data_IF_017827225041
#
_entry.id   IF_017827225041
#
_cell.length_a   1.000
_cell.length_b   1.000
_cell.length_c   1.000
_cell.angle_alpha   90.00
_cell.angle_beta   90.00
_cell.angle_gamma   90.00
#
_symmetry.space_group_name_H-M   'P 1'
#
loop_
_entity.id
_entity.type
_entity.pdbx_description
1 polymer ?
#
# COMPACT_ATOMS: atom_id res chain seq x y z
N UNK A 1 40.99 13.41 -11.99
CA UNK A 1 39.64 12.58 -12.55
C UNK A 1 39.65 11.43 -11.91
N UNK A 2 40.02 10.43 -11.71
CA UNK A 2 39.65 9.18 -10.80
C UNK A 2 39.13 9.99 -9.75
N UNK A 3 39.25 11.08 -8.65
CA UNK A 3 38.71 11.17 -7.43
C UNK A 3 36.71 11.25 -7.77
N UNK A 4 36.79 12.08 -8.85
CA UNK A 4 35.64 12.48 -9.61
C UNK A 4 34.49 10.85 -10.55
N UNK A 5 35.46 10.10 -10.58
CA UNK A 5 34.72 8.89 -11.35
C UNK A 5 34.52 8.35 -10.04
N UNK A 6 35.14 8.37 -9.03
CA UNK A 6 34.92 7.01 -7.94
C UNK A 6 33.40 7.51 -6.76
N UNK A 7 33.73 9.36 -7.21
CA UNK A 7 32.78 9.83 -6.60
C UNK A 7 31.22 10.03 -6.98
N UNK A 8 31.49 10.01 -8.72
CA UNK A 8 30.34 9.47 -9.47
C UNK A 8 29.72 8.38 -9.42
N UNK A 9 30.86 7.33 -9.08
CA UNK A 9 30.10 6.00 -8.89
C UNK A 9 29.93 5.36 -7.77
N UNK A 10 30.22 6.35 -6.64
CA UNK A 10 29.24 5.85 -4.93
C UNK A 10 27.80 6.57 -5.44
N UNK A 11 27.63 7.77 -6.37
CA UNK A 11 26.15 8.48 -6.48
C UNK A 11 25.84 7.29 -7.02
N UNK A 12 26.01 6.61 -7.75
CA UNK A 12 25.13 5.99 -8.54
C UNK A 12 24.71 4.62 -8.21
N UNK A 13 25.86 3.84 -7.59
CA UNK A 13 25.59 2.36 -6.33
C UNK A 13 24.73 2.97 -5.48
N UNK A 14 24.87 4.65 -4.81
CA UNK A 14 23.34 5.00 -3.85
C UNK A 14 22.46 5.59 -4.43
N UNK A 15 22.36 5.20 -6.12
CA UNK A 15 20.79 5.60 -6.43
C UNK A 15 20.12 4.47 -6.25
N UNK A 16 19.37 4.64 -5.12
CA UNK A 16 18.00 3.70 -4.59
C UNK A 16 17.11 4.03 -6.00
N UNK A 17 16.88 3.52 -6.82
CA UNK A 17 15.89 3.45 -7.52
C UNK A 17 14.55 2.51 -6.95
N UNK A 18 14.26 2.61 -6.25
CA UNK A 18 13.10 1.77 -5.59
C UNK A 18 12.04 3.61 -5.53
N UNK A 19 11.11 2.84 -6.13
CA UNK A 19 9.91 4.07 -6.39
C UNK A 19 9.75 4.25 -4.63
N UNK A 20 10.04 5.24 -3.82
CA UNK A 20 9.66 5.58 -2.67
C UNK A 20 8.47 5.41 -1.89
N UNK A 21 8.54 5.57 -0.74
CA UNK A 21 6.96 5.30 -0.29
C UNK A 21 5.20 5.81 -0.63
N UNK A 22 5.56 7.34 -1.61
CA UNK A 22 4.56 7.91 -2.40
C UNK A 22 4.72 7.88 -3.82
N UNK A 23 5.35 6.52 -4.08
CA UNK A 23 4.75 6.19 -5.17
C UNK A 23 3.56 4.88 -5.19
N UNK A 24 2.92 4.90 -6.58
CA UNK A 24 1.89 3.62 -6.76
C UNK A 24 2.97 2.87 -6.00
N UNK A 25 2.24 1.59 -5.10
CA UNK A 25 2.95 0.66 -4.81
C UNK A 25 1.61 -0.35 -4.51
N UNK A 26 2.46 -1.49 -5.52
CA UNK A 26 1.22 -2.70 -5.87
C UNK A 26 0.73 -3.89 -4.96
N UNK A 27 -0.34 -3.77 -4.62
CA UNK A 27 -1.00 -4.48 -3.69
C UNK A 27 -0.24 -6.05 -3.47
N UNK A 28 -0.14 -6.79 -4.36
CA UNK A 28 0.94 -7.96 -4.57
C UNK A 28 2.22 -7.87 -4.31
N UNK A 29 3.04 -6.48 -4.20
CA UNK A 29 4.39 -6.66 -3.43
C UNK A 29 4.16 -6.26 -1.97
N UNK A 30 3.93 -7.44 -1.76
CA UNK A 30 3.76 -7.27 -0.06
C UNK A 30 5.08 -8.00 0.82
N UNK A 31 5.16 -7.80 1.35
CA UNK A 31 6.52 -8.01 1.88
C UNK A 31 6.21 -9.33 3.04
N UNK A 32 4.92 -8.75 3.16
CA UNK A 32 4.81 -10.23 4.72
C UNK A 32 3.23 -10.24 4.93
N UNK A 33 2.08 -11.14 5.18
CA UNK A 33 0.74 -11.09 4.91
C UNK A 33 0.12 -12.55 5.74
N UNK A 34 -1.28 -11.71 5.93
CA UNK A 34 -2.03 -13.01 7.07
C UNK A 34 -2.07 -14.23 6.68
N UNK A 35 -1.43 -14.35 5.81
CA UNK A 35 -2.18 -15.74 4.63
C UNK A 35 -3.35 -16.27 4.43
N UNK A 36 -4.22 -17.73 4.63
CA UNK A 36 -5.53 -17.59 4.23
C UNK A 36 -6.01 -17.66 3.13
N UNK A 37 -7.03 -17.20 2.42
CA UNK A 37 -7.32 -17.72 1.39
C UNK A 37 -6.72 -16.47 0.49
N UNK A 38 -5.59 -15.01 1.19
CA UNK A 38 -5.72 -14.11 0.39
C UNK A 38 -4.32 -14.92 -1.00
N UNK A 39 -4.59 -14.02 -1.93
CA UNK A 39 -3.84 -14.60 -3.48
C UNK A 39 -3.87 -13.69 -3.78
N UNK A 40 -2.37 -13.53 -5.13
CA UNK A 40 -2.22 -12.66 -5.86
C UNK A 40 -2.67 -13.17 -7.26
N UNK A 41 -3.59 -12.30 -8.01
CA UNK A 41 -4.19 -12.52 -8.73
C UNK A 41 -3.67 -11.49 -9.57
N UNK A 42 -2.89 -12.32 -10.83
CA UNK A 42 -2.75 -11.43 -12.36
C UNK A 42 -3.35 -12.06 -13.63
N UNK A 43 -4.25 -12.35 -13.33
CA UNK A 43 -5.39 -12.93 -14.69
C UNK A 43 -5.85 -11.71 -15.32
N UNK A 44 -5.58 -10.88 -16.18
CA UNK A 44 -6.31 -10.25 -16.94
C UNK A 44 -6.03 -8.33 -16.56
N UNK A 45 -5.50 -8.65 -15.32
CA UNK A 45 -5.10 -7.12 -14.65
C UNK A 45 -3.38 -6.47 -14.72
N UNK A 46 -2.82 -5.38 -14.51
CA UNK A 46 -1.40 -5.36 -13.93
C UNK A 46 -1.24 -5.95 -12.57
N UNK A 47 -2.18 -6.85 -11.71
CA UNK A 47 -2.01 -7.66 -10.67
C UNK A 47 -2.78 -6.99 -9.57
N UNK A 48 -3.24 -7.56 -8.78
CA UNK A 48 -4.36 -7.67 -7.53
C UNK A 48 -4.22 -8.57 -6.41
N UNK A 49 -4.64 -8.10 -4.94
CA UNK A 49 -5.08 -9.00 -4.09
C UNK A 49 -6.77 -9.13 -4.12
N UNK A 50 -6.62 -10.58 -4.05
CA UNK A 50 -8.23 -11.68 -4.38
C UNK A 50 -8.02 -12.32 -3.16
N UNK A 51 -9.39 -12.66 -2.80
CA UNK A 51 -9.99 -13.44 -1.47
C UNK A 51 -9.68 -12.69 -0.27
N UNK A 52 -9.70 -11.24 -0.38
CA UNK A 52 -9.57 -10.52 1.00
C UNK A 52 -11.07 -11.29 2.16
N UNK A 53 -10.48 -11.33 3.40
CA UNK A 53 -11.78 -11.86 4.65
C UNK A 53 -11.33 -10.65 5.55
N UNK A 54 -12.46 -10.67 6.62
CA UNK A 54 -12.48 -9.93 7.79
C UNK A 54 -10.99 -10.56 8.69
N UNK A 55 -10.02 -9.34 8.83
CA UNK A 55 -8.69 -9.56 9.50
C UNK A 55 -7.66 -10.32 8.52
N UNK A 56 -7.87 -10.18 7.32
CA UNK A 56 -6.83 -10.39 6.34
C UNK A 56 -5.67 -8.86 6.50
N UNK A 57 -4.24 -9.37 6.52
CA UNK A 57 -3.66 -8.26 6.37
C UNK A 57 -2.55 -8.02 6.02
N UNK A 58 -1.37 -7.23 4.89
CA UNK A 58 -0.70 -7.01 4.52
C UNK A 58 0.33 -6.02 4.87
N UNK A 59 1.41 -6.59 4.82
CA UNK A 59 2.74 -5.70 5.69
C UNK A 59 3.71 -5.00 3.98
N UNK A 60 3.82 -4.39 4.14
CA UNK A 60 5.42 -3.61 3.06
C UNK A 60 6.17 -2.63 4.17
N UNK A 61 7.18 -3.76 3.95
CA UNK A 61 8.36 -3.25 4.70
C UNK A 61 9.51 -2.26 4.26
N UNK A 62 10.48 -1.80 4.35
CA UNK A 62 11.26 -0.43 4.22
C UNK A 62 10.28 0.68 2.99
N UNK A 63 9.91 1.24 3.29
CA UNK A 63 8.60 2.11 2.73
C UNK A 63 9.68 3.45 2.91
N UNK A 64 10.68 4.12 1.93
CA UNK A 64 11.41 5.09 2.22
C UNK A 64 10.17 6.51 1.96
N UNK A 65 9.88 7.26 3.08
CA UNK A 65 9.15 8.47 3.02
C UNK A 65 10.16 9.40 2.83
N UNK A 66 11.29 9.45 3.03
CA UNK A 66 12.63 10.54 2.56
C UNK A 66 12.34 11.30 3.78
N UNK A 67 12.26 11.32 4.71
CA UNK A 67 12.55 11.93 6.00
C UNK A 67 10.92 13.18 5.96
N UNK A 68 9.88 12.94 5.15
CA UNK A 68 8.51 13.79 4.90
C UNK A 68 7.42 12.83 5.61
N UNK A 69 6.77 12.81 6.65
CA UNK A 69 5.50 12.46 7.11
C UNK A 69 4.73 12.26 6.11
N UNK A 70 4.09 11.63 5.84
CA UNK A 70 2.75 11.44 4.78
C UNK A 70 1.54 11.43 5.49
N UNK A 71 0.43 12.37 4.34
CA UNK A 71 -0.81 13.41 4.92
C UNK A 71 -2.12 12.53 4.92
N UNK A 72 -1.36 11.76 3.63
CA UNK A 72 -2.95 10.47 3.35
C UNK A 72 -2.77 9.61 2.75
N UNK A 73 -3.29 8.53 3.01
CA UNK A 73 -3.10 7.11 2.28
C UNK A 73 -4.31 7.02 0.73
N UNK A 74 -4.17 6.51 -0.31
CA UNK A 74 -5.26 6.24 -0.96
C UNK A 74 -4.81 5.02 -1.31
N UNK A 75 -6.12 4.01 -1.37
CA UNK A 75 -6.39 2.40 -2.09
C UNK A 75 -7.39 2.53 -3.12
N UNK A 76 -6.84 1.75 -4.20
CA UNK A 76 -7.62 1.26 -5.67
C UNK A 76 -8.18 -0.25 -5.28
N UNK A 77 -9.34 -0.37 -5.02
CA UNK A 77 -10.24 -1.53 -4.87
C UNK A 77 -11.36 -1.82 -5.84
N UNK A 78 -11.91 -3.17 -5.59
CA UNK A 78 -13.15 -3.67 -6.06
C UNK A 78 -13.77 -4.35 -5.20
N UNK A 79 -15.21 -4.54 -5.25
CA UNK A 79 -15.85 -5.64 -4.51
C UNK A 79 -17.66 -5.70 -5.65
N UNK A 80 -17.92 -6.66 -5.20
CA UNK A 80 -19.30 -7.02 -5.85
C UNK A 80 -20.68 -6.47 -5.43
N UNK A 81 -20.17 -5.58 -4.02
CA UNK A 81 -21.48 -4.95 -3.29
C UNK A 81 -21.68 -4.18 -3.87
N UNK A 82 -23.27 -3.54 -3.76
CA UNK A 82 -24.06 -2.79 -4.47
C UNK A 82 -23.46 -1.85 -3.44
N UNK A 83 -23.15 -0.18 -4.14
CA UNK A 83 -23.04 1.31 -3.54
C UNK A 83 -23.71 1.47 -2.01
N UNK A 84 -25.07 1.03 -2.21
CA UNK A 84 -25.95 1.29 -0.89
C UNK A 84 -26.04 -0.04 0.26
N UNK A 85 -24.67 -0.63 0.29
CA UNK A 85 -24.46 -1.31 1.12
C UNK A 85 -23.79 -0.80 2.02
N UNK A 86 -23.68 -1.56 3.46
CA UNK A 86 -22.68 -1.28 4.66
C UNK A 86 -21.01 -1.38 4.21
N UNK A 87 -20.50 -0.57 4.19
CA UNK A 87 -18.74 -0.63 3.73
C UNK A 87 -17.76 -1.43 5.00
N UNK A 88 -17.30 -1.85 3.55
CA UNK A 88 -15.85 -2.73 4.41
C UNK A 88 -14.94 -1.88 5.04
N UNK A 89 -14.68 -1.70 5.78
CA UNK A 89 -12.64 -0.91 6.28
C UNK A 89 -11.66 -1.56 5.83
N UNK A 90 -10.95 -0.79 5.80
CA UNK A 90 -9.27 -1.33 6.04
C UNK A 90 -8.39 0.14 6.38
N UNK A 91 -7.88 -0.52 7.86
CA UNK A 91 -7.21 0.04 8.33
C UNK A 91 -5.34 0.00 8.39
N UNK A 92 -4.97 1.02 8.26
CA UNK A 92 -3.56 1.28 8.12
C UNK A 92 -2.78 1.57 9.56
N UNK A 93 -2.38 0.74 9.30
CA UNK A 93 -1.21 0.62 11.09
C UNK A 93 0.11 1.02 10.40
N UNK A 94 0.67 1.29 11.44
CA UNK A 94 2.19 1.89 11.87
C UNK A 94 2.73 0.21 12.16
N UNK A 95 3.81 0.09 11.85
CA UNK A 95 4.61 -0.87 12.06
C UNK A 95 3.87 -2.14 11.69
N UNK A 96 3.34 -2.80 12.83
CA UNK A 96 2.94 -4.23 13.06
C UNK A 96 1.31 -4.11 12.55
N UNK A 97 0.54 -5.02 12.23
CA UNK A 97 -0.64 -5.77 12.06
C UNK A 97 -1.42 -5.24 13.52
N UNK A 98 -0.92 -5.36 14.53
CA UNK A 98 -1.12 -5.09 15.97
C UNK A 98 -1.02 -3.80 16.47
N UNK A 99 -0.09 -2.61 15.24
CA UNK A 99 0.51 -1.39 15.98
C UNK A 99 -0.90 -0.71 15.89
N UNK A 100 -0.99 0.78 16.51
CA UNK A 100 -1.78 2.12 16.26
C UNK A 100 -1.88 2.06 15.01
N UNK A 101 -3.53 2.34 14.73
CA UNK A 101 -3.91 2.69 13.48
C UNK A 101 -3.96 3.86 13.59
N UNK A 102 -3.52 4.27 12.19
CA UNK A 102 -2.94 5.57 11.25
C UNK A 102 -4.13 6.41 10.85
N UNK A 103 -5.21 5.23 9.94
CA UNK A 103 -6.21 5.47 9.11
C UNK A 103 -6.97 4.99 8.72
N UNK A 104 -8.19 5.20 8.81
CA UNK A 104 -9.16 3.38 8.13
C UNK A 104 -9.98 4.18 7.00
N UNK A 105 -10.07 3.44 6.29
CA UNK A 105 -10.87 4.06 5.03
C UNK A 105 -11.71 2.76 4.75
N UNK A 106 -12.60 3.90 4.23
CA UNK A 106 -14.21 2.94 4.09
C UNK A 106 -14.74 2.60 2.55
N UNK A 107 -14.73 1.33 2.64
CA UNK A 107 -14.37 0.60 1.37
C UNK A 107 -16.18 0.49 1.09
N UNK A 108 -17.00 1.33 0.22
CA UNK A 108 -18.20 0.90 -0.24
C UNK A 108 -18.03 -0.12 -1.10
N UNK A 109 -19.53 -0.11 -1.79
CA UNK A 109 -19.60 -1.45 -2.81
C UNK A 109 -19.52 -0.70 -4.22
N UNK A 110 -18.72 -1.52 -4.39
CA UNK A 110 -18.29 -1.12 -5.85
C UNK A 110 -18.97 -1.38 -7.32
N UNK A 111 -20.08 -3.00 -6.83
CA UNK A 111 -20.97 -3.30 -7.64
C UNK A 111 -20.68 -4.45 -8.67
N UNK A 112 -18.82 -4.53 -8.88
CA UNK A 112 -17.98 -5.51 -9.70
C UNK A 112 -17.23 -6.03 -9.26
N UNK A 113 -16.34 -7.05 -9.24
CA UNK A 113 -15.23 -6.94 -9.43
C UNK A 113 -13.84 -6.45 -10.20
N UNK A 114 -14.37 -5.86 -11.29
CA UNK A 114 -13.87 -5.19 -12.34
C UNK A 114 -14.03 -4.05 -12.23
N UNK A 115 -14.85 -3.19 -11.32
CA UNK A 115 -15.32 -2.31 -11.02
C UNK A 115 -14.53 -1.69 -9.70
N UNK A 116 -13.39 -0.85 -10.63
CA UNK A 116 -12.04 -0.39 -9.65
C UNK A 116 -12.40 0.81 -8.90
N UNK A 117 -12.52 1.21 -7.87
CA UNK A 117 -12.25 2.61 -7.83
C UNK A 117 -11.40 3.13 -6.70
N UNK A 118 -10.45 4.52 -6.84
CA UNK A 118 -9.89 4.84 -5.56
C UNK A 118 -11.03 5.46 -4.21
N UNK A 119 -10.00 5.06 -2.84
CA UNK A 119 -10.60 6.02 -1.40
C UNK A 119 -9.16 6.19 -1.38
N UNK A 120 -9.39 7.57 -0.58
CA UNK A 120 -8.01 7.69 0.11
C UNK A 120 -9.15 8.69 1.50
N UNK A 121 -8.20 8.79 3.05
CA UNK A 121 -8.55 8.71 3.93
C UNK A 121 -7.30 9.67 4.35
N UNK A 122 -7.53 10.71 5.35
CA UNK A 122 -6.11 11.80 5.57
C UNK A 122 -5.40 10.38 6.97
N UNK A 123 -4.19 11.04 7.09
CA UNK A 123 -3.21 9.99 8.13
C UNK A 123 -3.22 10.40 8.94
N UNK A 124 -4.02 10.17 10.76
CA UNK A 124 -4.09 11.14 12.16
C UNK A 124 -2.54 11.03 12.26
N UNK A 125 -1.60 10.18 12.46
CA UNK A 125 0.30 10.44 13.09
C UNK A 125 1.10 10.11 11.64
N UNK A 126 1.41 10.53 10.98
CA UNK A 126 2.47 10.11 10.10
C UNK A 126 3.25 10.07 10.45
N UNK A 127 4.37 11.01 11.80
CA UNK A 127 5.60 10.37 12.42
C UNK A 127 5.36 9.48 12.84
N UNK A 128 4.42 8.04 12.87
CA UNK A 128 4.19 7.01 13.08
C UNK A 128 4.63 5.82 11.61
N UNK A 129 4.75 6.28 10.87
CA UNK A 129 5.02 6.01 9.30
C UNK A 129 6.61 6.19 9.03
N UNK A 130 7.58 6.70 9.85
CA UNK A 130 8.83 7.12 9.13
C UNK A 130 9.93 7.22 10.67
#
# INVERSE_FOLDING_TARGET
LRVALEALQAAIDGLDIAPGAYATIEAEAFSDWSGGDLKSEAYHSDGDIGGITEGAWLRFDDLDFSGVAPQSVSISYANEQPAASTPSTADVHAGGADGPIVATLSLAGTGSWANYTTVSANISDGQALV
#
